data_IF_241531859699
#
_entry.id   IF_241531859699
#
_cell.length_a   1.000
_cell.length_b   1.000
_cell.length_c   1.000
_cell.angle_alpha   90.00
_cell.angle_beta   90.00
_cell.angle_gamma   90.00
#
_symmetry.space_group_name_H-M   'P 1'
#
loop_
_entity.id
_entity.type
_entity.pdbx_description
1 polymer ?
#
# COMPACT_ATOMS: atom_id res chain seq x y z
N UNK A 1 33.45 -9.03 -50.59
CA UNK A 1 32.66 -7.46 -50.45
C UNK A 1 31.00 -7.88 -50.33
N UNK A 2 30.11 -7.39 -49.09
CA UNK A 2 30.58 -7.25 -48.05
C UNK A 2 29.69 -7.94 -46.95
N UNK A 3 29.77 -7.89 -45.64
CA UNK A 3 28.95 -7.95 -44.15
C UNK A 3 27.72 -7.09 -44.24
N UNK A 4 26.86 -7.80 -44.11
CA UNK A 4 25.40 -7.48 -43.43
C UNK A 4 25.34 -7.31 -42.20
N UNK A 5 26.03 -6.55 -41.03
CA UNK A 5 25.87 -5.86 -39.54
C UNK A 5 24.57 -4.88 -39.50
N UNK A 6 24.04 -5.25 -38.25
CA UNK A 6 23.01 -4.83 -37.64
C UNK A 6 21.64 -5.26 -37.90
N UNK A 7 20.89 -5.78 -37.04
CA UNK A 7 20.52 -5.07 -35.57
C UNK A 7 20.25 -5.49 -34.64
N UNK A 8 20.79 -5.39 -33.47
CA UNK A 8 20.49 -5.33 -31.88
C UNK A 8 19.47 -4.58 -31.61
N UNK A 9 18.27 -5.19 -31.83
CA UNK A 9 16.72 -4.48 -31.20
C UNK A 9 16.91 -4.61 -30.04
N UNK A 10 17.83 -3.39 -29.26
CA UNK A 10 17.15 -3.69 -27.81
C UNK A 10 16.12 -4.16 -27.42
N UNK A 11 17.21 -4.42 -25.89
CA UNK A 11 16.62 -4.93 -24.82
C UNK A 11 15.83 -4.21 -24.39
N UNK A 12 14.51 -4.57 -24.24
CA UNK A 12 13.21 -3.80 -23.64
C UNK A 12 13.39 -4.05 -22.19
N UNK A 13 14.35 -3.27 -21.85
CA UNK A 13 14.12 -3.01 -19.78
C UNK A 13 12.70 -2.71 -19.32
N UNK A 14 12.60 -4.24 -18.84
CA UNK A 14 11.09 -4.05 -17.92
C UNK A 14 11.11 -3.11 -17.25
N UNK A 15 10.96 -1.76 -17.69
CA UNK A 15 10.62 -0.54 -15.95
C UNK A 15 10.13 -1.63 -14.83
N UNK A 16 10.66 -2.50 -14.60
CA UNK A 16 10.01 -2.71 -13.11
C UNK A 16 9.55 -1.60 -12.08
N UNK A 17 7.90 -1.85 -11.99
CA UNK A 17 6.99 -0.80 -11.57
C UNK A 17 7.35 -0.72 -10.32
N UNK A 18 8.12 0.34 -9.28
CA UNK A 18 8.40 0.30 -8.29
C UNK A 18 6.85 0.13 -7.34
N UNK A 19 6.76 -0.30 -6.13
CA UNK A 19 5.78 -0.25 -5.59
C UNK A 19 6.25 1.01 -4.75
N UNK A 20 5.14 2.10 -4.43
CA UNK A 20 5.36 3.37 -4.16
C UNK A 20 4.44 3.60 -2.84
N UNK A 21 4.87 3.83 -1.38
CA UNK A 21 4.50 4.29 -0.23
C UNK A 21 4.52 5.88 -0.26
N UNK A 22 3.54 6.46 -0.53
CA UNK A 22 3.38 7.93 -0.10
C UNK A 22 2.70 8.72 1.26
N UNK A 23 3.09 9.56 2.22
CA UNK A 23 2.29 10.10 2.87
C UNK A 23 2.08 11.69 2.61
N UNK A 24 0.72 11.93 2.26
CA UNK A 24 0.22 13.04 2.22
C UNK A 24 -0.63 13.91 3.78
N UNK A 25 0.36 15.07 4.21
CA UNK A 25 -0.21 15.70 5.63
C UNK A 25 -1.70 16.33 5.11
N UNK A 26 -2.68 16.15 6.15
CA UNK A 26 -3.79 17.55 5.51
C UNK A 26 -3.52 18.80 6.07
N UNK A 27 -2.79 18.89 7.21
CA UNK A 27 -2.44 20.30 7.75
C UNK A 27 -1.28 20.83 7.24
N UNK A 28 -1.05 21.75 5.95
CA UNK A 28 0.24 22.44 5.74
C UNK A 28 0.76 23.10 6.90
N UNK A 29 2.14 22.73 7.28
CA UNK A 29 3.49 23.22 8.26
C UNK A 29 2.77 24.37 9.21
N UNK A 30 2.40 25.02 8.31
CA UNK A 30 1.95 26.84 8.86
C UNK A 30 0.84 26.88 10.00
N UNK A 31 -0.11 25.69 9.83
CA UNK A 31 -1.01 25.88 11.05
C UNK A 31 -0.89 24.78 12.23
N UNK A 32 0.30 23.63 11.86
CA UNK A 32 -0.06 22.23 12.90
C UNK A 32 0.93 23.03 13.95
N UNK A 33 0.23 22.78 15.12
CA UNK A 33 0.92 22.56 16.13
C UNK A 33 1.91 21.52 16.52
N UNK A 34 3.32 22.21 17.32
CA UNK A 34 4.02 20.95 16.92
C UNK A 34 4.03 19.14 17.67
N UNK A 35 2.92 19.66 18.53
CA UNK A 35 3.22 18.13 19.12
C UNK A 35 1.19 17.88 18.76
N UNK A 36 1.02 18.07 17.36
CA UNK A 36 -0.62 18.01 17.29
C UNK A 36 -0.75 16.62 16.48
N UNK A 37 -1.70 15.98 16.62
CA UNK A 37 -2.46 15.07 15.42
C UNK A 37 -2.02 15.11 14.55
N UNK A 38 -1.14 13.52 13.26
CA UNK A 38 -1.02 13.96 12.25
C UNK A 38 -2.03 13.39 11.58
N UNK A 39 -2.77 14.32 11.06
CA UNK A 39 -3.77 13.73 9.96
C UNK A 39 -3.40 14.25 8.79
N UNK A 40 -3.75 12.91 7.81
CA UNK A 40 -2.95 12.69 6.49
C UNK A 40 -3.83 11.15 6.47
N UNK A 41 -2.79 11.15 4.60
CA UNK A 41 -3.49 9.83 3.56
C UNK A 41 -2.32 9.40 3.61
N UNK A 42 -1.98 8.16 3.55
CA UNK A 42 -1.02 7.38 3.22
C UNK A 42 -1.69 6.74 2.04
N UNK A 43 -1.15 6.91 0.58
CA UNK A 43 -1.26 5.45 -0.49
C UNK A 43 0.41 5.16 -1.26
N UNK A 44 -0.25 3.80 -1.45
CA UNK A 44 0.22 2.54 -1.93
C UNK A 44 -0.02 2.49 -3.10
N UNK A 45 0.90 3.01 -4.18
CA UNK A 45 0.48 2.02 -5.43
C UNK A 45 1.14 0.71 -5.23
N UNK A 46 0.93 -0.33 -5.74
CA UNK A 46 0.81 -1.46 -6.51
C UNK A 46 1.30 -2.07 -7.63
N UNK A 47 2.35 -2.60 -7.98
CA UNK A 47 2.63 -3.02 -9.09
C UNK A 47 2.01 -3.55 -9.96
N UNK A 48 1.20 -4.52 -9.04
CA UNK A 48 0.70 -5.80 -9.92
C UNK A 48 -0.96 -5.45 -9.72
N UNK A 49 -1.74 -4.48 -9.62
CA UNK A 49 -2.76 -3.84 -8.97
C UNK A 49 -2.83 -2.18 -9.77
N UNK A 50 -3.98 -2.35 -11.04
CA UNK A 50 -4.09 -1.15 -11.44
C UNK A 50 -4.53 -0.09 -10.24
N UNK A 51 -4.74 -0.16 -9.26
CA UNK A 51 -5.25 0.54 -7.98
C UNK A 51 -3.98 1.10 -7.18
N UNK A 52 -4.56 2.30 -6.23
CA UNK A 52 -3.82 2.94 -5.23
C UNK A 52 -4.73 2.72 -4.19
N UNK A 53 -4.22 2.20 -2.81
CA UNK A 53 -4.99 1.68 -1.74
C UNK A 53 -4.54 3.12 -0.84
N UNK A 54 -5.15 3.80 -0.91
CA UNK A 54 -5.74 4.71 0.91
C UNK A 54 -5.88 4.50 1.86
N UNK A 55 -5.50 5.20 2.55
CA UNK A 55 -5.15 4.80 4.07
C UNK A 55 -5.50 6.46 4.95
N UNK A 56 -6.35 7.13 5.74
CA UNK A 56 -6.69 7.77 5.85
C UNK A 56 -6.34 7.74 7.40
N UNK A 57 -5.24 8.71 7.93
CA UNK A 57 -4.49 8.78 9.26
C UNK A 57 -5.69 9.53 10.53
N UNK A 58 -5.42 9.13 11.59
CA UNK A 58 -5.26 8.09 11.99
C UNK A 58 -6.07 6.87 11.81
N UNK A 59 -5.01 5.77 11.55
CA UNK A 59 -5.93 4.74 10.93
C UNK A 59 -5.67 3.43 12.00
N UNK A 60 -6.82 2.48 12.61
CA UNK A 60 -6.01 1.40 13.35
C UNK A 60 -6.24 0.11 11.77
N UNK A 61 -5.43 -0.51 12.14
CA UNK A 61 -4.43 -2.27 11.70
C UNK A 61 -5.06 -2.85 12.95
N UNK A 62 -6.22 -4.09 12.51
CA UNK A 62 -6.50 -5.37 13.29
C UNK A 62 -5.55 -6.27 13.40
N UNK A 63 -5.63 -6.67 14.73
CA UNK A 63 -4.20 -7.88 14.41
C UNK A 63 -5.16 -9.29 14.43
N UNK A 64 -4.47 -10.26 13.80
CA UNK A 64 -5.31 -11.49 13.01
C UNK A 64 -4.45 -12.97 13.72
N UNK A 65 -4.93 -13.47 14.06
CA UNK A 65 -4.23 -15.04 14.18
C UNK A 65 -4.57 -15.69 12.76
N UNK A 66 -3.40 -16.00 12.10
CA UNK A 66 -3.49 -16.82 11.25
C UNK A 66 -4.59 -16.38 9.77
N UNK A 67 -4.79 -14.78 9.60
CA UNK A 67 -5.60 -14.05 9.12
C UNK A 67 -7.10 -13.99 9.22
N UNK A 68 -7.31 -14.65 10.60
CA UNK A 68 -8.69 -14.09 11.33
C UNK A 68 -8.63 -13.41 12.54
N UNK A 69 -9.80 -12.42 12.28
CA UNK A 69 -9.57 -11.77 13.13
C UNK A 69 -10.86 -12.17 14.77
N UNK A 70 -9.83 -12.50 15.77
CA UNK A 70 -10.09 -13.61 17.19
C UNK A 70 -11.70 -12.80 17.14
N UNK A 71 -12.82 -13.60 17.56
CA UNK A 71 -13.78 -13.77 18.06
C UNK A 71 -15.50 -13.26 16.74
N UNK A 72 -14.53 -12.43 15.46
CA UNK A 72 -15.26 -12.21 15.02
C UNK A 72 -15.54 -13.02 13.50
N UNK A 73 -16.78 -13.01 12.62
CA UNK A 73 -16.97 -13.87 11.65
C UNK A 73 -16.70 -12.71 10.70
N UNK A 74 -16.58 -13.55 9.20
CA UNK A 74 -16.06 -13.37 7.98
C UNK A 74 -17.34 -11.77 7.98
N UNK A 75 -18.65 -12.21 8.36
CA UNK A 75 -19.76 -11.09 7.89
C UNK A 75 -19.52 -10.17 8.91
N UNK A 76 -19.39 -10.25 9.83
CA UNK A 76 -18.99 -8.94 10.87
C UNK A 76 -18.15 -8.05 10.61
N UNK A 77 -16.49 -9.07 10.24
CA UNK A 77 -15.26 -7.94 9.57
C UNK A 77 -15.91 -7.37 8.52
N UNK A 78 -16.70 -7.37 7.72
CA UNK A 78 -16.85 -7.07 6.24
C UNK A 78 -18.05 -5.73 6.05
N UNK A 79 -18.78 -6.21 7.41
CA UNK A 79 -19.86 -5.25 7.32
C UNK A 79 -20.07 -3.95 7.98
N UNK A 80 -18.47 -4.13 8.88
CA UNK A 80 -17.58 -3.04 10.12
C UNK A 80 -17.00 -2.13 9.05
N UNK A 81 -17.03 -0.99 9.11
CA UNK A 81 -15.99 0.14 8.47
C UNK A 81 -14.38 0.01 9.52
N UNK A 82 -15.03 -0.33 11.03
CA UNK A 82 -14.20 -0.33 11.66
C UNK A 82 -12.42 -1.10 11.62
N UNK A 83 -12.75 -2.09 10.84
CA UNK A 83 -11.69 -3.36 10.67
C UNK A 83 -11.72 -3.32 8.79
N UNK A 84 -10.60 -2.35 8.75
CA UNK A 84 -10.34 -2.35 7.40
C UNK A 84 -9.31 -2.71 6.26
N UNK A 85 -8.37 -2.30 7.90
CA UNK A 85 -7.07 -2.86 7.53
C UNK A 85 -6.43 -4.11 8.85
N UNK A 86 -6.11 -5.03 8.14
CA UNK A 86 -5.67 -6.34 8.96
C UNK A 86 -4.23 -6.72 8.96
N UNK A 87 -3.83 -6.79 10.10
CA UNK A 87 -2.57 -7.34 10.18
C UNK A 87 -2.62 -9.04 9.99
N UNK A 88 -1.78 -9.24 8.89
CA UNK A 88 -1.61 -10.77 8.63
C UNK A 88 -0.24 -11.54 8.70
N UNK A 89 -0.08 -12.12 9.87
CA UNK A 89 0.92 -12.39 10.84
C UNK A 89 1.60 -13.64 9.70
N UNK A 90 2.79 -13.93 9.83
CA UNK A 90 3.92 -15.16 9.02
C UNK A 90 3.98 -16.30 9.48
N UNK A 91 2.84 -16.30 10.78
CA UNK A 91 3.00 -17.72 11.37
C UNK A 91 2.50 -19.02 11.14
N UNK A 92 2.85 -18.73 9.84
CA UNK A 92 2.02 -20.33 9.21
C UNK A 92 3.09 -20.64 8.00
N UNK A 93 4.35 -21.26 8.32
CA UNK A 93 5.04 -22.09 7.89
C UNK A 93 5.33 -23.48 8.83
#
# INVERSE_FOLDING_TARGET
MPRRQGLYTTSSILRRAMTTLRFNLLSTAEKAAPFGPRLGTVSVQRKDVDGTVEIKTPGLITTTSRGVVPHLSRDHTSFTEAVRWVQLPFESL
#
